data_IF_286331923736
#
_entry.id   IF_286331923736
#
_cell.length_a   1.000
_cell.length_b   1.000
_cell.length_c   1.000
_cell.angle_alpha   90.00
_cell.angle_beta   90.00
_cell.angle_gamma   90.00
#
_symmetry.space_group_name_H-M   'P 1'
#
loop_
_entity.id
_entity.type
_entity.pdbx_description
1 polymer ?
#
# COMPACT_ATOMS: atom_id res chain seq x y z
N UNK A 1 3.19 10.23 -6.39
CA UNK A 1 2.85 11.11 -7.48
C UNK A 1 1.95 10.25 -8.29
N UNK A 2 0.45 10.08 -8.07
CA UNK A 2 -0.50 9.42 -8.92
C UNK A 2 -1.65 10.66 -9.09
N UNK A 3 -1.90 10.88 -10.72
CA UNK A 3 -2.99 11.61 -11.13
C UNK A 3 -4.09 11.12 -11.76
N UNK A 4 -4.49 9.79 -11.43
CA UNK A 4 -5.62 8.49 -12.00
C UNK A 4 -6.29 8.10 -10.87
N UNK A 5 -7.14 7.54 -10.57
CA UNK A 5 -7.50 6.64 -9.40
C UNK A 5 -7.40 5.14 -9.92
N UNK A 6 -7.15 5.10 -11.34
CA UNK A 6 -6.80 3.76 -11.41
C UNK A 6 -5.68 3.21 -11.23
N UNK A 7 -4.51 4.13 -11.28
CA UNK A 7 -3.12 4.28 -11.31
C UNK A 7 -2.96 3.70 -9.52
N UNK A 8 -3.88 4.79 -8.97
CA UNK A 8 -3.88 4.55 -7.25
C UNK A 8 -4.06 3.27 -6.89
N UNK A 9 -5.25 2.40 -7.04
CA UNK A 9 -5.93 1.46 -7.18
C UNK A 9 -4.93 0.27 -7.02
N UNK A 10 -4.42 0.27 -8.21
CA UNK A 10 -2.99 -0.83 -8.68
C UNK A 10 -2.07 -0.74 -8.07
N UNK A 11 -1.68 0.50 -7.41
CA UNK A 11 -0.29 0.67 -6.66
C UNK A 11 -0.50 0.23 -5.54
N UNK A 12 -1.98 0.43 -5.20
CA UNK A 12 -2.25 0.28 -3.20
C UNK A 12 -2.18 -1.71 -3.37
N UNK A 13 -2.52 -2.77 -4.61
CA UNK A 13 -2.74 -3.81 -4.68
C UNK A 13 -1.47 -4.18 -4.77
N UNK A 14 -0.49 -3.60 -5.75
CA UNK A 14 1.38 -4.24 -5.73
C UNK A 14 1.58 -4.23 -4.44
N UNK A 15 1.55 -3.15 -3.96
CA UNK A 15 2.42 -2.64 -2.13
C UNK A 15 1.62 -3.30 -1.26
N UNK A 16 0.18 -3.07 -1.23
CA UNK A 16 -0.23 -4.69 -0.29
C UNK A 16 0.05 -6.19 -0.40
N UNK A 17 0.29 -7.14 -1.96
CA UNK A 17 1.04 -7.57 -2.02
C UNK A 17 2.40 -8.37 -1.59
N UNK A 18 3.08 -7.21 -1.66
CA UNK A 18 4.68 -6.84 -1.57
C UNK A 18 4.41 -6.54 0.14
N UNK A 19 4.46 -5.89 0.85
CA UNK A 19 4.07 -5.68 2.27
C UNK A 19 3.60 -7.23 2.68
N UNK A 20 2.51 -7.69 2.30
CA UNK A 20 2.71 -9.16 2.61
C UNK A 20 3.27 -10.10 2.08
N UNK A 21 3.91 -9.95 1.32
CA UNK A 21 5.14 -10.79 1.28
C UNK A 21 6.31 -10.71 2.63
N UNK A 22 6.92 -9.34 2.27
CA UNK A 22 7.57 -9.07 3.31
C UNK A 22 7.39 -9.26 4.79
N UNK A 23 5.73 -9.16 5.28
CA UNK A 23 5.73 -9.55 6.86
C UNK A 23 5.69 -11.19 6.74
N UNK A 24 5.71 -12.13 5.74
CA UNK A 24 5.61 -13.48 5.70
C UNK A 24 7.10 -13.89 5.99
N UNK A 25 8.19 -12.81 4.95
CA UNK A 25 9.34 -13.23 5.78
C UNK A 25 10.36 -12.36 6.76
N UNK A 26 9.72 -11.58 7.49
CA UNK A 26 9.92 -11.19 8.69
C UNK A 26 10.38 -11.93 9.87
N UNK A 27 11.42 -12.69 10.36
CA UNK A 27 11.88 -13.33 11.13
C UNK A 27 11.73 -12.98 12.66
N UNK A 28 12.20 -11.55 12.80
CA UNK A 28 12.02 -10.64 13.98
C UNK A 28 11.59 -9.55 14.11
N UNK A 29 11.41 -9.39 15.43
CA UNK A 29 10.55 -8.39 15.57
C UNK A 29 10.18 -6.95 15.29
N UNK A 30 11.96 -6.66 15.04
CA UNK A 30 12.11 -5.33 14.28
C UNK A 30 11.76 -5.31 13.04
N UNK A 31 11.96 -6.40 12.28
CA UNK A 31 11.85 -6.41 10.87
C UNK A 31 10.22 -6.52 10.39
N UNK A 32 9.68 -7.01 11.17
CA UNK A 32 8.23 -6.73 11.36
C UNK A 32 7.07 -5.54 11.22
N UNK A 33 7.75 -4.53 12.21
CA UNK A 33 7.48 -3.30 12.15
C UNK A 33 7.69 -2.20 10.77
N UNK A 34 9.11 -2.74 10.46
CA UNK A 34 9.30 -2.71 8.86
C UNK A 34 9.03 -2.80 7.80
N UNK A 35 7.99 -4.37 7.74
CA UNK A 35 7.44 -5.18 6.67
C UNK A 35 5.89 -4.31 7.17
N UNK A 36 5.39 -3.85 7.95
CA UNK A 36 4.05 -3.13 8.45
C UNK A 36 3.66 -1.49 7.27
N UNK A 37 5.05 -0.58 7.55
CA UNK A 37 5.25 0.30 6.49
C UNK A 37 4.72 -0.16 5.37
N UNK A 38 4.94 -0.89 4.24
CA UNK A 38 4.24 -1.28 3.01
C UNK A 38 3.19 -1.59 3.17
N UNK A 39 2.45 -1.89 3.65
CA UNK A 39 0.60 -2.27 4.54
C UNK A 39 0.12 -0.71 4.54
N UNK A 40 0.79 0.17 5.64
CA UNK A 40 0.37 1.45 5.89
C UNK A 40 0.16 2.15 4.38
N UNK A 41 1.21 1.96 3.49
CA UNK A 41 0.94 2.83 2.50
C UNK A 41 0.54 2.45 1.33
N UNK A 42 -0.12 1.02 0.97
CA UNK A 42 -1.10 0.40 0.34
C UNK A 42 -2.35 1.16 1.08
N UNK A 43 -2.74 0.91 2.03
CA UNK A 43 -4.30 1.72 2.63
C UNK A 43 -3.92 3.36 2.40
N UNK A 44 -2.56 4.05 2.12
CA UNK A 44 -3.03 5.51 1.96
C UNK A 44 -3.15 5.56 0.54
N UNK A 45 -2.35 4.70 -0.06
CA UNK A 45 -2.67 4.69 -1.55
C UNK A 45 -4.17 4.33 -1.81
N UNK A 46 -4.78 3.19 -1.62
CA UNK A 46 -6.03 3.10 -1.86
C UNK A 46 -7.66 4.25 -0.98
N UNK A 47 -6.73 5.19 -0.36
CA UNK A 47 -7.53 6.23 0.14
C UNK A 47 -7.25 7.48 -1.06
N UNK A 48 -6.24 7.43 -1.64
CA UNK A 48 -5.86 8.95 -2.51
C UNK A 48 -6.73 7.94 -3.83
N UNK A 49 -7.23 7.24 -4.22
CA UNK A 49 -7.67 6.58 -4.88
C UNK A 49 -9.01 6.90 -4.86
N UNK A 50 -9.69 6.55 -3.59
CA UNK A 50 -11.31 7.14 -3.36
C UNK A 50 -11.16 8.60 -3.87
N UNK A 51 -10.39 9.30 -2.94
CA UNK A 51 -9.99 10.70 -2.84
C UNK A 51 -10.50 11.14 -4.84
N UNK A 52 -9.82 10.28 -6.01
CA UNK A 52 -9.62 10.57 -7.10
C UNK A 52 -10.74 10.61 -7.40
N UNK A 53 -11.56 9.35 -7.06
CA UNK A 53 -12.60 9.35 -7.58
C UNK A 53 -14.20 10.15 -7.04
N UNK A 54 -13.72 10.77 -5.82
CA UNK A 54 -14.67 11.56 -5.57
C UNK A 54 -14.15 13.08 -6.18
N UNK A 55 -13.35 13.41 -6.44
CA UNK A 55 -12.73 14.55 -7.41
C UNK A 55 -13.11 14.74 -8.68
N UNK A 56 -13.68 13.61 -8.88
CA UNK A 56 -13.91 13.50 -10.90
C UNK A 56 -15.44 13.42 -11.01
#
# INVERSE_FOLDING_TARGET
>A
MCFSASASFTAAGVIAAVGICSLLKARTYPLFLFALTPLFFAVQQALEGIVWITLM
#
